data_IF_854290004416
#
_entry.id   IF_854290004416
#
_cell.length_a   1.000
_cell.length_b   1.000
_cell.length_c   1.000
_cell.angle_alpha   90.00
_cell.angle_beta   90.00
_cell.angle_gamma   90.00
#
_symmetry.space_group_name_H-M   'P 1'
#
loop_
_entity.id
_entity.type
_entity.pdbx_description
1 polymer ?
#
# COMPACT_ATOMS: atom_id res chain seq x y z
N UNK A 1 -2.15 0.56 1.59
CA UNK A 1 -2.73 1.43 -0.02
C UNK A 1 -2.90 0.53 -0.96
N UNK A 2 -3.82 1.09 -1.97
CA UNK A 2 -4.19 0.30 -3.27
C UNK A 2 -3.79 1.41 -4.26
N UNK A 3 -2.60 0.82 -5.52
CA UNK A 3 -1.89 2.27 -6.52
C UNK A 3 -1.25 2.76 -5.50
N UNK A 4 -0.88 3.53 -6.04
CA UNK A 4 0.86 4.57 -5.40
C UNK A 4 1.82 3.93 -5.92
N UNK A 5 1.96 3.37 -7.31
CA UNK A 5 3.09 2.87 -7.55
C UNK A 5 4.21 3.64 -8.21
N UNK A 6 5.46 3.22 -8.23
CA UNK A 6 6.42 4.26 -9.10
C UNK A 6 6.16 5.41 -9.87
N UNK A 7 6.43 6.16 -9.63
CA UNK A 7 5.71 7.59 -10.50
C UNK A 7 4.24 7.99 -10.23
N UNK A 8 3.88 7.22 -9.23
CA UNK A 8 2.22 7.91 -8.95
C UNK A 8 2.18 9.09 -8.04
N UNK A 9 1.53 10.10 -8.42
CA UNK A 9 2.08 11.17 -7.70
C UNK A 9 1.40 11.79 -6.84
N UNK A 10 0.01 10.91 -7.10
CA UNK A 10 -1.00 10.96 -6.03
C UNK A 10 -0.70 10.21 -4.63
N UNK A 11 -0.55 9.19 -5.10
CA UNK A 11 -0.26 8.18 -3.95
C UNK A 11 0.98 8.67 -3.04
N UNK A 12 2.62 9.20 -3.64
CA UNK A 12 2.99 9.97 -3.11
C UNK A 12 2.94 11.22 -1.91
N UNK A 13 1.71 11.86 -2.24
CA UNK A 13 0.75 13.29 -1.92
C UNK A 13 0.17 12.31 -0.51
N UNK A 14 -0.26 11.23 -0.91
CA UNK A 14 -1.58 10.87 0.02
C UNK A 14 -0.14 10.12 1.19
N UNK A 15 0.85 9.55 0.83
CA UNK A 15 1.82 9.12 1.86
C UNK A 15 2.18 10.23 2.35
N UNK A 16 2.58 11.21 2.11
CA UNK A 16 3.33 12.29 2.92
C UNK A 16 2.31 12.83 3.75
N UNK A 17 1.21 13.29 3.21
CA UNK A 17 0.58 13.86 4.59
C UNK A 17 0.29 12.77 5.40
N UNK A 18 -0.02 11.39 5.62
CA UNK A 18 -0.41 10.26 6.68
C UNK A 18 0.93 10.75 7.29
N UNK A 19 2.06 10.96 6.74
CA UNK A 19 3.46 10.64 7.88
C UNK A 19 3.08 12.33 8.01
N UNK A 20 3.39 13.10 8.19
CA UNK A 20 2.96 14.52 8.19
C UNK A 20 2.50 14.94 9.74
N UNK A 21 0.77 14.18 9.66
CA UNK A 21 -0.30 13.94 10.28
C UNK A 21 0.18 13.09 11.57
N UNK A 22 0.96 12.08 11.34
CA UNK A 22 1.72 11.07 12.71
C UNK A 22 0.41 10.41 13.32
N UNK A 23 -0.61 10.06 12.55
CA UNK A 23 -1.60 9.35 13.18
C UNK A 23 -1.87 8.29 12.23
N UNK A 24 -1.19 7.80 10.56
CA UNK A 24 -1.57 6.88 10.00
C UNK A 24 0.00 6.20 10.00
N UNK A 25 0.00 4.92 10.20
CA UNK A 25 1.04 4.62 9.11
C UNK A 25 1.13 3.32 7.80
N UNK A 26 2.08 3.85 7.25
CA UNK A 26 1.72 2.79 5.63
C UNK A 26 2.65 1.45 6.43
N UNK A 27 1.46 0.19 5.94
CA UNK A 27 2.15 -1.46 6.72
C UNK A 27 2.17 -2.01 5.76
N UNK A 28 0.95 -2.19 4.91
CA UNK A 28 0.42 -3.01 3.67
C UNK A 28 0.42 -2.48 2.34
N UNK A 29 0.36 -3.10 1.01
CA UNK A 29 -0.05 -1.98 0.17
C UNK A 29 -0.34 -3.20 -1.35
N UNK A 30 -1.03 -2.57 -2.26
CA UNK A 30 -1.03 -3.43 -3.79
C UNK A 30 -1.05 -2.59 -4.03
N UNK A 31 0.19 -2.10 -4.73
CA UNK A 31 0.88 -0.57 -5.68
C UNK A 31 0.50 -0.50 -6.76
N UNK A 32 0.70 -1.80 -7.71
CA UNK A 32 0.71 -1.69 -9.34
C UNK A 32 -0.42 -3.28 -9.49
N UNK A 33 -0.57 -3.32 -10.58
CA UNK A 33 -1.49 -4.32 -11.37
C UNK A 33 0.00 -5.24 -11.72
N UNK A 34 0.97 -4.68 -11.89
CA UNK A 34 1.96 -5.87 -12.13
C UNK A 34 2.67 -6.04 -10.74
N UNK A 35 2.67 -7.51 -9.99
CA UNK A 35 3.40 -7.87 -8.83
C UNK A 35 4.58 -7.30 -8.94
N UNK A 36 5.73 -7.80 -9.58
CA UNK A 36 6.86 -7.58 -9.71
C UNK A 36 7.32 -5.50 -9.25
N UNK A 37 6.36 -4.89 -10.14
CA UNK A 37 6.37 -3.65 -9.78
C UNK A 37 6.00 -3.01 -7.92
N UNK A 38 4.82 -4.07 -7.32
CA UNK A 38 4.06 -3.69 -6.73
C UNK A 38 5.10 -4.29 -5.72
N UNK A 39 5.81 -5.22 -5.43
CA UNK A 39 6.98 -5.55 -4.54
C UNK A 39 8.31 -4.97 -4.42
N UNK A 40 8.44 -4.30 -5.41
CA UNK A 40 9.52 -3.51 -5.59
C UNK A 40 8.78 -2.23 -4.92
N UNK A 41 7.69 -1.46 -5.20
CA UNK A 41 7.45 -0.59 -4.53
C UNK A 41 7.01 -0.59 -2.82
N UNK A 42 6.98 -1.74 -2.68
CA UNK A 42 6.91 -1.88 -0.60
C UNK A 42 7.83 -1.86 -0.23
N UNK A 43 9.34 -2.68 -1.26
CA UNK A 43 10.55 -2.75 -0.56
C UNK A 43 10.77 -1.29 -0.58
N UNK A 44 10.97 -0.49 -1.59
CA UNK A 44 11.50 1.35 -1.31
C UNK A 44 11.04 1.98 -0.36
N UNK A 45 9.50 1.65 -0.16
CA UNK A 45 9.20 2.03 1.34
C UNK A 45 9.06 1.39 2.44
N UNK A 46 9.95 0.15 2.45
CA UNK A 46 10.43 -0.31 3.60
C UNK A 46 9.29 -1.17 4.20
N UNK A 47 8.05 -1.54 3.89
CA UNK A 47 7.01 -2.52 4.10
C UNK A 47 8.28 -4.02 4.22
N UNK A 48 7.19 -4.65 5.29
CA UNK A 48 7.49 -6.18 5.46
C UNK A 48 6.54 -6.88 4.04
N UNK A 49 7.78 -7.80 3.30
CA UNK A 49 7.92 -8.25 2.21
C UNK A 49 6.03 -8.97 2.09
N UNK A 50 5.84 -9.70 3.36
CA UNK A 50 4.35 -10.77 3.41
C UNK A 50 3.48 -9.51 3.21
N UNK A 51 3.92 -8.24 3.25
CA UNK A 51 2.48 -7.35 3.60
C UNK A 51 2.24 -6.49 2.11
N UNK A 52 3.35 -7.06 1.33
CA UNK A 52 3.11 -6.18 0.19
C UNK A 52 2.20 -7.20 -1.42
N UNK A 53 1.11 -7.22 -1.17
CA UNK A 53 0.06 -7.89 -2.12
C UNK A 53 0.16 -7.33 -3.86
N UNK A 54 0.16 -8.83 -4.51
CA UNK A 54 -0.01 -8.47 -6.44
C UNK A 54 -1.31 -7.95 -6.53
N UNK A 55 -2.48 -8.34 -5.74
CA UNK A 55 -3.70 -7.87 -5.96
C UNK A 55 -4.37 -7.19 -5.00
N UNK A 56 -5.32 -6.32 -4.97
CA UNK A 56 -6.22 -5.44 -3.92
C UNK A 56 -6.89 -6.65 -3.32
N UNK A 57 -7.33 -7.53 -4.10
CA UNK A 57 -7.98 -8.26 -3.36
C UNK A 57 -7.72 -9.48 -2.62
N UNK A 58 -6.33 -9.54 -2.81
CA UNK A 58 -4.94 -10.77 -1.79
C UNK A 58 -5.21 -9.59 -0.43
N UNK A 59 -4.81 -8.37 -0.65
CA UNK A 59 -4.47 -7.52 0.16
C UNK A 59 -5.55 -7.75 1.24
N UNK A 60 -7.09 -7.30 0.88
CA UNK A 60 -8.27 -7.67 1.72
C UNK A 60 -8.42 -8.36 2.80
N UNK A 61 -8.29 -9.75 1.69
CA UNK A 61 -8.22 -10.84 2.35
C UNK A 61 -7.45 -11.28 3.44
N UNK A 62 -6.06 -11.28 2.86
CA UNK A 62 -5.12 -11.28 3.99
C UNK A 62 -4.69 -10.66 5.07
N UNK A 63 -5.01 -9.17 5.02
CA UNK A 63 -5.20 -8.57 5.98
C UNK A 63 -6.24 -8.06 6.85
N UNK A 64 -7.78 -8.83 6.53
CA UNK A 64 -8.67 -9.14 7.31
C UNK A 64 -8.67 -10.27 8.51
N UNK A 65 -7.36 -11.40 8.12
CA UNK A 65 -7.52 -12.22 8.83
C UNK A 65 -6.58 -12.07 10.00
N UNK A 66 -5.31 -11.27 10.07
CA UNK A 66 -4.61 -10.44 10.72
C UNK A 66 -4.74 -9.90 11.96
N UNK A 67 -4.24 -10.11 13.31
CA UNK A 67 -4.68 -9.71 14.44
C UNK A 67 -4.06 -8.18 14.27
N UNK A 68 -2.76 -7.81 13.61
CA UNK A 68 -2.77 -6.60 13.37
C UNK A 68 -2.84 -6.34 12.09
N UNK A 69 -4.25 -6.10 11.25
CA UNK A 69 -4.53 -6.13 10.04
C UNK A 69 -4.50 -4.52 10.22
N UNK A 70 -4.89 -3.89 8.79
CA UNK A 70 -4.99 -2.46 8.27
C UNK A 70 -6.40 -1.84 8.89
N UNK A 71 -6.28 -0.82 9.60
CA UNK A 71 -7.42 0.16 9.91
C UNK A 71 -8.41 0.52 8.84
N UNK A 72 -7.93 1.30 7.81
CA UNK A 72 -8.16 2.15 6.87
C UNK A 72 -6.99 1.67 5.42
N UNK A 73 -8.13 1.83 4.52
CA UNK A 73 -7.61 1.60 2.97
C UNK A 73 -7.60 3.10 2.13
N UNK A 74 -6.27 3.73 1.72
CA UNK A 74 -6.18 4.63 0.77
C UNK A 74 -6.53 4.26 -0.88
N UNK A 75 -7.39 4.49 -1.21
CA UNK A 75 -7.81 3.77 -2.76
C UNK A 75 -6.93 5.22 -3.90
N UNK A 76 -5.89 5.03 -4.91
CA UNK A 76 -4.99 5.87 -5.04
C UNK A 76 -4.94 5.28 -6.54
N UNK A 77 -5.71 4.24 -7.26
CA UNK A 77 -5.65 4.02 -8.65
C UNK A 77 -6.39 4.94 -9.52
N UNK A 78 -5.47 4.94 -11.04
CA UNK A 78 -5.90 6.06 -12.38
C UNK A 78 -7.47 5.49 -12.11
N UNK A 79 -8.06 6.49 -13.12
CA UNK A 79 -9.37 6.16 -13.37
C UNK A 79 -9.87 5.62 -14.90
#
# INVERSE_FOLDING_TARGET
MVGGGPGAFIGAVHRSAAALDGNLDLVAGAFSSDPETSHRQGAALHLAPDRVYDTYAQMAAAEADRPDGIDVVSIVTPN
#
